data_IF_470791236130
#
_entry.id   IF_470791236130
#
_cell.length_a   1.000
_cell.length_b   1.000
_cell.length_c   1.000
_cell.angle_alpha   90.00
_cell.angle_beta   90.00
_cell.angle_gamma   90.00
#
_symmetry.space_group_name_H-M   'P 1'
#
loop_
_entity.id
_entity.type
_entity.pdbx_description
1 polymer ?
#
# COMPACT_ATOMS: atom_id res chain seq x y z
N UNK A 1 -19.71 -37.85 -8.42
CA UNK A 1 -18.64 -38.66 -8.34
C UNK A 1 -19.05 -39.17 -6.55
N UNK A 2 -19.42 -40.24 -6.09
CA UNK A 2 -19.44 -40.83 -4.93
C UNK A 2 -18.12 -40.95 -4.04
N UNK A 3 -18.17 -40.57 -3.30
CA UNK A 3 -17.44 -40.33 -2.05
C UNK A 3 -17.17 -41.99 -1.41
N UNK A 4 -17.25 -42.67 -1.24
CA UNK A 4 -16.99 -44.53 -0.78
C UNK A 4 -16.01 -44.36 0.32
N UNK A 5 -16.39 -43.83 1.12
CA UNK A 5 -15.52 -44.07 2.21
C UNK A 5 -15.12 -45.01 3.12
N UNK A 6 -14.54 -45.87 2.92
CA UNK A 6 -14.45 -47.32 3.93
C UNK A 6 -14.44 -47.01 5.24
N UNK A 7 -15.17 -47.24 6.26
CA UNK A 7 -15.24 -47.48 7.70
C UNK A 7 -15.09 -49.12 7.71
N UNK A 8 -14.31 -49.01 9.15
CA UNK A 8 -14.12 -50.06 9.53
C UNK A 8 -14.73 -49.78 11.28
N UNK A 9 -15.13 -50.66 11.83
CA UNK A 9 -15.74 -51.41 12.94
C UNK A 9 -14.70 -51.57 13.75
N UNK A 10 -14.17 -50.82 14.88
CA UNK A 10 -13.15 -51.65 15.62
C UNK A 10 -13.54 -51.73 17.08
N UNK A 11 -13.49 -52.86 17.66
CA UNK A 11 -13.95 -53.19 19.07
C UNK A 11 -13.01 -52.22 20.15
N UNK A 12 -13.07 -51.71 20.98
CA UNK A 12 -11.68 -50.85 21.95
C UNK A 12 -12.53 -50.68 23.02
N UNK A 13 -11.86 -51.36 24.23
CA UNK A 13 -12.67 -51.61 25.62
C UNK A 13 -13.92 -51.86 25.89
N UNK A 14 -14.50 -52.72 25.24
CA UNK A 14 -15.53 -53.78 24.89
C UNK A 14 -16.73 -52.47 24.52
N UNK A 15 -16.57 -51.50 23.80
CA UNK A 15 -17.62 -50.94 22.76
C UNK A 15 -17.13 -51.46 21.19
N UNK A 16 -17.91 -51.23 20.33
CA UNK A 16 -18.04 -50.59 18.94
C UNK A 16 -17.61 -49.14 18.93
N UNK A 17 -16.51 -48.90 17.82
CA UNK A 17 -16.31 -47.47 17.16
C UNK A 17 -16.55 -47.56 15.68
N UNK A 18 -17.09 -46.59 15.34
CA UNK A 18 -16.90 -46.37 13.65
C UNK A 18 -15.56 -45.44 13.95
N UNK A 19 -14.68 -46.50 12.66
CA UNK A 19 -13.91 -45.48 13.06
C UNK A 19 -13.26 -45.51 11.25
N UNK A 20 -12.92 -43.97 11.07
CA UNK A 20 -13.08 -43.19 9.54
C UNK A 20 -11.54 -43.91 8.98
N UNK A 21 -11.61 -45.11 7.97
CA UNK A 21 -9.89 -45.11 7.39
C UNK A 21 -9.68 -43.94 6.34
N UNK A 22 -9.10 -43.21 6.75
CA UNK A 22 -9.02 -41.62 5.18
C UNK A 22 -8.08 -42.41 4.48
N UNK A 23 -8.20 -42.60 3.54
CA UNK A 23 -7.10 -43.27 2.46
C UNK A 23 -5.88 -42.23 2.46
N UNK A 24 -4.78 -41.94 3.02
CA UNK A 24 -3.84 -41.46 2.71
C UNK A 24 -3.54 -40.77 0.93
N UNK A 25 -3.69 -41.79 0.20
CA UNK A 25 -3.51 -41.53 -1.44
C UNK A 25 -4.35 -40.63 -1.73
N UNK A 26 -5.25 -40.39 -0.99
CA UNK A 26 -6.53 -39.31 -1.73
C UNK A 26 -6.11 -37.85 -1.03
N UNK A 27 -5.59 -37.71 0.13
CA UNK A 27 -5.00 -36.54 0.56
C UNK A 27 -3.55 -36.04 0.00
N UNK A 28 -3.05 -37.09 -0.40
CA UNK A 28 -1.81 -36.98 -1.29
C UNK A 28 -2.23 -36.19 -2.89
N UNK A 29 -3.26 -36.71 -3.18
CA UNK A 29 -3.31 -35.85 -4.75
C UNK A 29 -4.23 -34.98 -4.53
N UNK A 30 -4.47 -34.70 -3.73
CA UNK A 30 -5.37 -33.51 -3.11
C UNK A 30 -4.52 -32.48 -3.10
N UNK A 31 -3.09 -32.90 -2.07
CA UNK A 31 -2.00 -32.14 -1.82
C UNK A 31 -1.25 -31.46 -3.24
N UNK A 32 -1.27 -32.25 -4.15
CA UNK A 32 -0.51 -32.16 -5.44
C UNK A 32 -1.23 -31.66 -6.62
N UNK A 33 -2.63 -31.81 -6.32
CA UNK A 33 -3.67 -30.92 -6.86
C UNK A 33 -3.45 -29.13 -6.62
N UNK A 34 -3.33 -29.25 -5.16
CA UNK A 34 -3.30 -27.55 -5.08
C UNK A 34 -1.77 -27.38 -4.91
N UNK A 35 -0.50 -28.02 -5.48
CA UNK A 35 0.49 -27.43 -5.32
C UNK A 35 0.82 -27.27 -7.00
N UNK A 36 -0.04 -28.46 -8.09
CA UNK A 36 -0.28 -27.94 -9.46
C UNK A 36 -1.20 -26.72 -9.62
N UNK A 37 -2.02 -26.47 -9.07
CA UNK A 37 -2.94 -25.16 -9.07
C UNK A 37 -2.19 -24.11 -8.48
N UNK A 38 -1.19 -23.96 -8.01
CA UNK A 38 -0.42 -23.00 -7.31
C UNK A 38 0.70 -22.61 -8.36
N UNK A 39 1.18 -23.58 -9.44
CA UNK A 39 2.05 -23.28 -10.29
C UNK A 39 1.45 -23.17 -11.42
N UNK A 40 0.05 -23.66 -11.77
CA UNK A 40 -0.89 -23.01 -12.91
C UNK A 40 -1.31 -21.73 -12.42
N UNK A 41 -1.57 -21.47 -11.24
CA UNK A 41 -1.74 -19.78 -10.82
C UNK A 41 -0.82 -18.81 -11.37
N UNK A 42 0.52 -19.24 -11.41
CA UNK A 42 1.42 -18.61 -12.35
C UNK A 42 2.00 -17.14 -11.63
N UNK A 43 2.80 -16.60 -11.35
CA UNK A 43 3.81 -15.41 -10.92
C UNK A 43 2.98 -13.92 -11.40
N UNK A 44 2.23 -13.92 -11.96
CA UNK A 44 1.51 -13.04 -12.49
C UNK A 44 0.52 -12.87 -11.78
N UNK A 45 -0.30 -13.90 -11.16
CA UNK A 45 -1.46 -13.50 -10.60
C UNK A 45 -0.80 -13.11 -8.88
N UNK A 46 0.03 -13.76 -8.52
CA UNK A 46 0.61 -12.66 -7.28
C UNK A 46 1.02 -11.53 -7.21
N UNK A 47 1.36 -10.89 -8.68
CA UNK A 47 2.01 -9.68 -8.81
C UNK A 47 0.20 -8.71 -8.62
N UNK A 48 -0.70 -9.67 -9.52
CA UNK A 48 -1.75 -8.45 -9.57
C UNK A 48 -2.58 -8.97 -8.09
N UNK A 49 -2.27 -9.55 -7.16
CA UNK A 49 -2.91 -10.29 -6.16
C UNK A 49 -2.17 -8.86 -4.62
N UNK A 50 -1.02 -8.49 -4.62
CA UNK A 50 -0.38 -7.33 -4.04
C UNK A 50 -0.86 -5.88 -4.47
N UNK A 51 -0.72 -5.80 -5.88
CA UNK A 51 -1.63 -4.39 -6.58
C UNK A 51 -2.91 -4.41 -6.23
N UNK A 52 -3.55 -5.62 -5.24
CA UNK A 52 -5.05 -4.82 -5.28
C UNK A 52 -4.96 -4.82 -3.87
N UNK A 53 -3.82 -5.43 -2.91
CA UNK A 53 -4.53 -4.68 -1.48
C UNK A 53 -3.70 -3.65 -1.45
N UNK A 54 -2.66 -3.00 -2.22
CA UNK A 54 -1.68 -2.11 -2.08
C UNK A 54 -2.87 -0.70 -2.58
N UNK A 55 -3.58 -0.93 -3.25
CA UNK A 55 -4.63 -0.12 -3.62
C UNK A 55 -5.92 0.01 -2.57
N UNK A 56 -6.24 -0.74 -1.83
CA UNK A 56 -7.20 -1.00 -0.86
C UNK A 56 -6.76 -0.50 0.56
N UNK A 57 -5.32 0.02 0.61
CA UNK A 57 -4.88 0.67 1.66
C UNK A 57 -5.02 1.97 1.73
N UNK A 58 -4.08 2.34 0.54
CA UNK A 58 -4.93 4.11 -0.75
C UNK A 58 -5.67 4.08 -0.23
N UNK A 59 -7.05 3.69 -0.58
CA UNK A 59 -8.44 4.25 -0.62
C UNK A 59 -9.15 3.81 1.42
N UNK A 60 -8.40 2.99 2.23
CA UNK A 60 -8.68 3.38 3.35
C UNK A 60 -8.11 4.93 4.27
N UNK A 61 -6.78 4.97 3.61
CA UNK A 61 -6.32 6.24 4.68
C UNK A 61 -6.53 7.37 3.58
N UNK A 62 -7.49 7.27 2.39
CA UNK A 62 -8.05 8.58 1.83
C UNK A 62 -9.35 8.59 2.42
N UNK A 63 -10.17 7.35 2.28
CA UNK A 63 -11.81 7.83 3.49
C UNK A 63 -11.58 7.97 4.25
N UNK A 64 -10.71 7.67 5.67
CA UNK A 64 -10.46 8.32 6.97
C UNK A 64 -10.64 9.76 7.09
N UNK A 65 -9.61 10.20 6.47
CA UNK A 65 -9.74 11.77 6.23
C UNK A 65 -10.62 12.26 5.81
N UNK A 66 -12.08 11.78 4.68
CA UNK A 66 -12.60 12.48 4.11
C UNK A 66 -13.69 12.37 5.43
N UNK A 67 -14.15 11.50 6.41
CA UNK A 67 -14.66 10.65 7.18
C UNK A 67 -14.53 12.10 8.66
N UNK A 68 -13.90 11.65 8.93
CA UNK A 68 -13.34 12.85 10.39
C UNK A 68 -13.51 14.43 9.40
N UNK A 69 -13.67 14.78 8.57
CA UNK A 69 -14.13 16.23 8.34
C UNK A 69 -15.83 16.48 8.27
N UNK A 70 -16.51 15.45 8.50
CA UNK A 70 -17.77 15.03 8.00
C UNK A 70 -18.80 15.70 8.72
N UNK A 71 -18.39 14.93 10.65
CA UNK A 71 -18.98 15.39 11.91
C UNK A 71 -18.97 16.81 12.32
N UNK A 72 -18.27 17.72 11.90
CA UNK A 72 -18.66 19.04 11.82
C UNK A 72 -19.22 20.32 10.62
N UNK A 73 -20.46 19.74 10.48
CA UNK A 73 -21.00 20.42 9.03
C UNK A 73 -21.71 20.28 8.67
N UNK A 74 -22.95 20.34 9.46
CA UNK A 74 -24.64 20.59 9.38
C UNK A 74 -24.68 21.95 8.71
N UNK A 75 -24.60 22.24 7.24
CA UNK A 75 -25.73 23.17 6.09
C UNK A 75 -24.15 24.70 6.93
N UNK A 76 -23.83 24.90 5.66
CA UNK A 76 -23.45 26.26 5.16
C UNK A 76 -23.11 26.08 3.99
N UNK A 77 -24.32 26.97 3.18
CA UNK A 77 -23.67 27.02 1.81
C UNK A 77 -22.78 27.85 1.66
N UNK A 78 -21.72 27.29 1.10
CA UNK A 78 -20.49 28.70 1.06
C UNK A 78 -19.27 27.36 0.37
N UNK A 79 -18.99 27.39 -0.65
CA UNK A 79 -18.13 27.12 -1.83
C UNK A 79 -16.85 27.45 -1.56
N UNK A 80 -15.54 27.15 -1.20
CA UNK A 80 -14.53 27.22 -2.35
C UNK A 80 -12.99 27.13 -1.39
N UNK A 81 -13.04 26.48 -0.16
CA UNK A 81 -12.06 25.55 -0.15
C UNK A 81 -12.14 23.96 0.79
N UNK A 82 -12.86 24.31 1.82
CA UNK A 82 -13.45 22.38 2.03
C UNK A 82 -13.55 21.45 0.76
N UNK A 83 -14.41 21.98 0.31
CA UNK A 83 -14.99 21.59 -1.60
C UNK A 83 -13.88 21.09 -2.18
N UNK A 84 -12.66 21.62 -1.92
CA UNK A 84 -11.66 21.68 -2.75
C UNK A 84 -10.40 20.91 -2.20
N UNK A 85 -10.15 20.89 -1.00
CA UNK A 85 -9.69 19.94 -0.06
C UNK A 85 -9.81 18.25 -0.57
N UNK A 86 -11.16 18.13 0.03
CA UNK A 86 -11.60 16.69 -0.12
C UNK A 86 -11.74 16.35 -2.00
N UNK A 87 -11.86 16.98 -2.50
CA UNK A 87 -11.62 17.03 -4.04
C UNK A 87 -9.97 16.63 -4.38
N UNK A 88 -8.88 17.14 -3.75
CA UNK A 88 -7.73 17.01 -3.96
C UNK A 88 -7.19 15.35 -3.31
N UNK A 89 -8.17 15.54 -2.34
CA UNK A 89 -7.89 13.96 -1.22
C UNK A 89 -8.08 12.68 -1.95
N UNK A 90 -9.41 12.44 -2.80
CA UNK A 90 -10.00 11.75 -3.91
C UNK A 90 -9.01 11.93 -5.26
N UNK A 91 -8.33 12.69 -5.57
CA UNK A 91 -7.70 12.98 -6.92
C UNK A 91 -6.45 12.11 -6.58
N UNK A 92 -5.99 12.68 -5.44
CA UNK A 92 -4.40 11.55 -4.83
C UNK A 92 -4.29 10.60 -4.96
N UNK A 93 -5.46 10.07 -4.09
CA UNK A 93 -6.01 8.49 -4.14
C UNK A 93 -5.76 8.25 -5.39
N UNK A 94 -6.45 8.44 -6.32
CA UNK A 94 -6.74 7.97 -7.79
C UNK A 94 -5.09 7.78 -8.30
N UNK A 95 -4.58 8.76 -8.24
CA UNK A 95 -3.43 9.40 -9.14
C UNK A 95 -2.63 8.15 -8.45
N UNK A 96 -2.31 8.07 -6.98
CA UNK A 96 -1.70 7.16 -6.47
C UNK A 96 -1.59 5.58 -6.79
N UNK A 97 -2.86 5.20 -6.87
CA UNK A 97 -2.93 3.98 -7.30
C UNK A 97 -2.63 3.83 -8.82
N UNK A 98 -2.90 5.04 -9.51
CA UNK A 98 -2.61 4.77 -10.55
C UNK A 98 -0.84 4.35 -11.40
N UNK A 99 -0.50 5.30 -10.54
CA UNK A 99 1.01 4.50 -10.40
C UNK A 99 2.22 3.50 -9.69
N UNK A 100 1.26 2.91 -9.04
CA UNK A 100 1.78 1.64 -8.19
C UNK A 100 2.40 0.75 -9.39
N UNK A 101 3.42 0.00 -9.62
CA UNK A 101 4.02 -0.95 -10.18
C UNK A 101 4.74 -0.21 -11.41
N UNK A 102 4.52 0.98 -11.58
CA UNK A 102 5.56 1.62 -12.69
C UNK A 102 7.39 1.64 -11.81
N UNK A 103 8.07 1.58 -13.21
CA UNK A 103 9.52 1.20 -12.46
C UNK A 103 9.94 2.47 -12.05
N UNK A 104 11.10 2.33 -11.29
CA UNK A 104 12.08 3.42 -10.73
C UNK A 104 13.04 3.59 -11.88
N UNK A 105 13.28 4.79 -12.39
CA UNK A 105 14.14 5.43 -13.15
C UNK A 105 15.03 6.42 -12.68
N UNK A 106 16.18 6.49 -12.52
CA UNK A 106 16.86 8.17 -12.15
C UNK A 106 16.73 9.01 -12.68
N UNK A 107 16.72 10.59 -11.90
CA UNK A 107 15.95 11.58 -12.78
C UNK A 107 15.05 11.69 -13.51
N UNK A 108 13.95 10.50 -13.71
CA UNK A 108 12.67 10.65 -14.16
C UNK A 108 11.46 11.03 -13.30
N UNK A 109 10.41 11.93 -14.03
CA UNK A 109 9.71 12.43 -13.33
C UNK A 109 8.23 11.87 -13.73
N UNK A 110 7.88 10.99 -14.24
CA UNK A 110 6.61 10.25 -15.13
C UNK A 110 6.55 10.51 -16.67
N UNK A 111 5.63 9.84 -16.91
CA UNK A 111 4.55 9.49 -16.65
C UNK A 111 4.98 7.84 -16.72
N UNK A 112 6.24 7.32 -17.03
CA UNK A 112 5.80 5.99 -17.71
C UNK A 112 7.29 5.29 -16.13
N UNK A 113 7.58 5.86 -15.69
CA UNK A 113 9.10 5.71 -14.78
C UNK A 113 9.33 7.14 -13.78
N UNK A 114 9.60 6.54 -12.54
CA UNK A 114 9.92 7.57 -11.31
C UNK A 114 11.33 7.56 -11.03
N UNK A 115 12.50 8.59 -10.17
CA UNK A 115 12.64 8.51 -9.09
C UNK A 115 11.73 8.69 -7.50
N UNK A 116 12.26 8.96 -6.50
CA UNK A 116 11.59 9.33 -5.42
C UNK A 116 10.54 10.79 -5.28
N UNK A 117 11.75 11.46 -5.74
CA UNK A 117 11.01 13.17 -6.20
C UNK A 117 10.47 13.24 -7.23
N UNK A 118 10.67 13.09 -8.15
CA UNK A 118 9.86 12.68 -9.42
C UNK A 118 8.51 12.14 -9.10
N UNK A 119 8.33 11.24 -8.13
CA UNK A 119 6.76 10.46 -8.21
C UNK A 119 6.23 11.69 -7.37
N UNK A 120 6.80 11.88 -6.12
CA UNK A 120 6.39 13.12 -5.50
C UNK A 120 6.00 13.61 -6.50
N UNK A 121 6.64 14.84 -6.80
CA UNK A 121 6.40 16.15 -7.70
C UNK A 121 5.06 15.60 -8.86
N UNK A 122 5.52 15.11 -9.47
CA UNK A 122 3.99 13.82 -10.50
C UNK A 122 2.69 13.92 -10.16
N UNK A 123 2.61 13.71 -8.89
CA UNK A 123 1.22 13.16 -8.08
C UNK A 123 0.71 14.36 -7.49
N UNK A 124 1.32 15.08 -7.03
CA UNK A 124 1.28 16.82 -6.59
C UNK A 124 0.68 17.54 -7.92
N UNK A 125 1.14 17.45 -9.06
CA UNK A 125 1.12 18.52 -10.14
C UNK A 125 -0.17 17.89 -10.83
N UNK A 126 -0.77 16.48 -10.70
CA UNK A 126 -1.92 16.16 -11.11
C UNK A 126 -3.12 16.30 -10.45
N UNK A 127 -3.14 17.03 -9.09
CA UNK A 127 -3.63 17.91 -8.26
C UNK A 127 -3.85 19.48 -7.75
N UNK A 128 -2.62 19.47 -9.36
CA UNK A 128 -2.75 20.93 -9.23
C UNK A 128 -1.86 21.63 -8.86
N UNK A 129 -1.05 21.43 -7.94
CA UNK A 129 0.13 21.67 -6.73
C UNK A 129 1.72 21.27 -7.60
N UNK A 130 2.50 22.52 -7.82
CA UNK A 130 3.78 22.81 -8.29
C UNK A 130 4.86 22.49 -7.23
N UNK A 131 5.38 21.09 -7.26
CA UNK A 131 6.94 21.10 -6.06
C UNK A 131 7.78 21.10 -7.02
N UNK A 132 8.84 21.63 -6.09
CA UNK A 132 10.27 21.79 -6.64
C UNK A 132 11.19 20.23 -7.25
N UNK A 133 11.38 19.88 -8.01
CA UNK A 133 12.05 19.01 -8.59
C UNK A 133 12.60 18.04 -7.63
N UNK A 134 13.68 18.71 -6.70
CA UNK A 134 14.49 17.84 -5.37
C UNK A 134 13.92 17.78 -4.08
N UNK A 135 14.04 16.70 -3.89
CA UNK A 135 13.30 16.37 -2.43
C UNK A 135 13.77 17.00 -1.04
N UNK A 136 14.95 17.18 -0.94
CA UNK A 136 15.95 18.59 -0.01
C UNK A 136 14.76 19.97 -0.58
N UNK A 137 14.50 20.38 -1.61
CA UNK A 137 13.22 21.51 -1.88
C UNK A 137 12.03 21.18 -1.80
N UNK A 138 11.70 20.31 -1.44
CA UNK A 138 10.08 19.66 -1.55
C UNK A 138 10.06 19.80 -0.19
N UNK A 139 11.04 19.36 0.85
CA UNK A 139 10.85 19.43 2.30
C UNK A 139 10.55 21.29 3.13
N UNK A 140 11.03 21.81 1.94
CA UNK A 140 10.70 23.41 2.45
C UNK A 140 9.44 23.83 1.82
N UNK A 141 8.43 23.25 1.56
CA UNK A 141 7.27 23.37 0.73
C UNK A 141 5.82 24.25 1.29
N UNK A 142 6.14 22.91 2.69
CA UNK A 142 4.95 22.66 3.15
C UNK A 142 4.64 23.20 4.73
N UNK A 143 3.74 22.54 5.19
CA UNK A 143 4.29 22.78 6.80
C UNK A 143 4.79 21.79 7.82
N UNK A 144 5.47 21.56 8.71
CA UNK A 144 6.09 20.71 9.45
C UNK A 144 5.17 19.52 10.38
N UNK A 145 5.28 18.68 9.82
CA UNK A 145 4.19 17.20 10.53
C UNK A 145 5.01 16.40 11.55
N UNK A 146 4.64 16.45 12.83
CA UNK A 146 4.64 15.67 13.56
C UNK A 146 4.71 13.96 13.09
N UNK A 147 5.14 13.26 13.63
CA UNK A 147 5.07 11.64 12.77
C UNK A 147 3.68 10.68 13.21
N UNK A 148 3.29 11.34 15.07
CA UNK A 148 1.69 11.00 15.57
C UNK A 148 1.09 11.41 14.89
N UNK A 149 1.60 12.65 14.37
CA UNK A 149 -0.16 12.95 13.17
C UNK A 149 -0.13 13.22 11.75
N UNK A 150 0.53 12.25 11.31
CA UNK A 150 0.93 11.81 9.78
C UNK A 150 -0.87 11.63 9.49
N UNK A 151 -0.99 12.40 8.16
CA UNK A 151 -2.14 12.34 7.88
C UNK A 151 -2.05 11.76 6.16
N UNK A 152 -3.31 11.45 5.23
CA UNK A 152 -3.42 10.88 3.91
C UNK A 152 -2.32 11.95 3.27
N UNK A 153 -1.98 11.62 2.37
CA UNK A 153 -0.67 12.66 1.17
C UNK A 153 0.23 12.92 1.98
N UNK A 154 0.53 13.54 3.32
CA UNK A 154 1.77 13.69 3.71
C UNK A 154 3.46 13.50 3.26
N UNK A 155 4.55 14.15 3.11
CA UNK A 155 5.42 13.85 1.96
C UNK A 155 6.66 13.78 3.10
N UNK A 156 7.01 12.60 3.67
CA UNK A 156 7.58 11.73 3.98
C UNK A 156 9.27 11.71 3.68
N UNK A 157 10.30 12.16 4.02
CA UNK A 157 11.78 12.52 4.33
C UNK A 157 12.67 11.88 4.82
N UNK A 158 13.67 11.30 4.29
CA UNK A 158 14.65 10.00 4.79
C UNK A 158 16.41 10.69 4.32
N UNK A 159 16.98 10.26 5.07
CA UNK A 159 18.39 10.19 5.13
C UNK A 159 19.14 9.03 5.51
N UNK A 160 19.60 8.65 3.94
CA UNK A 160 20.72 7.41 4.57
C UNK A 160 21.98 7.79 4.70
N UNK A 161 22.25 8.84 4.29
CA UNK A 161 24.07 9.81 4.83
C UNK A 161 23.78 10.45 6.01
N UNK A 162 23.36 10.34 7.47
CA UNK A 162 23.43 11.17 8.34
C UNK A 162 23.29 12.69 8.18
N UNK A 163 22.03 13.19 7.01
CA UNK A 163 22.09 14.66 7.52
C UNK A 163 21.18 15.45 6.28
N UNK A 164 21.92 14.75 5.08
CA UNK A 164 20.77 14.81 4.01
C UNK A 164 19.65 14.35 3.38
N UNK A 165 18.60 15.12 2.68
CA UNK A 165 17.87 14.35 2.58
C UNK A 165 17.65 13.52 0.94
N UNK A 166 17.87 12.04 1.04
CA UNK A 166 18.14 11.29 0.11
C UNK A 166 16.79 10.68 -0.82
N UNK A 167 16.08 10.43 -0.03
CA UNK A 167 14.68 9.94 0.05
C UNK A 167 13.27 10.66 0.19
N UNK A 168 12.09 9.86 -0.41
CA UNK A 168 10.78 10.97 0.15
C UNK A 168 10.02 9.87 -0.47
N UNK A 169 8.62 10.15 0.29
CA UNK A 169 7.65 9.25 -0.43
C UNK A 169 6.22 10.16 0.23
N UNK A 170 5.36 9.27 -0.30
CA UNK A 170 3.87 10.03 -0.04
C UNK A 170 3.27 8.70 1.24
N UNK A 171 2.50 9.38 2.36
CA UNK A 171 1.92 8.49 3.41
C UNK A 171 0.64 8.18 3.37
N UNK A 172 0.23 6.91 2.99
CA UNK A 172 -0.80 6.33 2.76
C UNK A 172 -2.05 6.15 3.54
N UNK A 173 -1.38 6.62 4.73
CA UNK A 173 -2.63 5.90 5.98
C UNK A 173 -1.43 4.64 6.88
N UNK A 174 -2.02 4.28 7.90
CA UNK A 174 -2.14 2.82 8.30
C UNK A 174 -0.39 2.56 8.50
N UNK A 175 0.39 3.41 8.91
CA UNK A 175 1.88 3.10 8.77
C UNK A 175 2.34 2.80 7.44
N UNK A 176 1.86 2.96 6.17
CA UNK A 176 2.45 2.83 4.56
C UNK A 176 2.87 4.34 4.24
N UNK A 177 3.78 3.89 2.70
CA UNK A 177 3.75 5.31 2.20
C UNK A 177 3.73 4.47 0.88
N UNK A 178 3.58 5.49 -0.13
CA UNK A 178 3.90 4.97 -1.44
C UNK A 178 5.22 5.39 -1.97
N UNK A 179 6.36 4.93 -2.45
CA UNK A 179 7.51 5.32 -3.32
C UNK A 179 8.03 5.08 -4.42
N UNK A 180 8.85 5.66 -4.72
CA UNK A 180 9.89 4.89 -6.19
C UNK A 180 11.35 4.59 -5.34
N UNK A 181 11.29 3.17 -4.87
CA UNK A 181 12.57 3.20 -3.95
C UNK A 181 13.92 3.14 -4.62
N UNK A 182 14.15 2.69 -5.63
CA UNK A 182 15.17 2.47 -6.44
C UNK A 182 15.46 1.61 -7.47
N UNK A 183 16.57 1.79 -8.29
CA UNK A 183 16.85 1.26 -9.55
C UNK A 183 16.70 -0.31 -9.20
N UNK A 184 15.74 -1.25 -10.13
CA UNK A 184 15.54 -1.91 -10.52
C UNK A 184 14.25 -2.72 -9.65
N UNK A 185 13.72 -1.61 -9.08
CA UNK A 185 12.33 -1.99 -8.52
C UNK A 185 11.22 -0.97 -8.92
N UNK A 186 9.94 -1.03 -8.49
CA UNK A 186 8.90 0.16 -8.53
C UNK A 186 8.03 0.53 -7.62
N UNK A 187 7.25 1.56 -8.37
CA UNK A 187 6.54 2.58 -7.16
C UNK A 187 5.72 1.28 -6.27
N UNK A 188 5.60 1.15 -5.17
CA UNK A 188 5.06 0.34 -4.27
C UNK A 188 4.49 1.08 -3.14
N UNK A 189 3.83 0.43 -2.28
CA UNK A 189 3.94 0.71 -0.71
C UNK A 189 4.37 -0.31 -0.27
N UNK A 190 5.65 0.48 1.21
CA UNK A 190 6.06 -0.43 2.10
C UNK A 190 5.87 0.28 3.23
N UNK A 191 6.06 -0.32 4.60
CA UNK A 191 5.58 0.16 5.69
C UNK A 191 6.90 1.05 6.25
N UNK A 192 6.39 2.22 7.11
CA UNK A 192 7.32 3.03 7.70
C UNK A 192 7.82 2.98 8.65
N UNK A 193 7.14 1.68 9.46
CA UNK A 193 7.51 1.42 11.42
C UNK A 193 8.70 0.26 10.68
N UNK A 194 9.08 0.17 9.73
CA UNK A 194 10.46 -0.72 9.66
C UNK A 194 11.58 -0.31 10.36
N UNK A 195 12.79 -1.01 10.93
CA UNK A 195 13.75 0.07 11.55
C UNK A 195 14.37 0.46 10.58
N UNK A 196 14.48 0.45 9.18
CA UNK A 196 15.13 0.98 8.15
C UNK A 196 14.82 2.59 8.36
N UNK A 197 13.69 2.32 8.33
CA UNK A 197 12.69 3.84 7.59
C UNK A 197 12.73 4.68 9.49
N UNK A 198 12.62 4.30 10.47
CA UNK A 198 12.35 4.53 11.59
C UNK A 198 13.67 5.34 12.22
N UNK A 199 15.09 4.87 11.87
CA UNK A 199 16.28 5.17 11.82
C UNK A 199 16.69 6.40 10.68
N UNK A 200 16.24 6.07 9.70
CA UNK A 200 16.39 7.33 8.59
C UNK A 200 15.53 8.39 8.42
N UNK A 201 14.27 8.30 9.06
CA UNK A 201 12.91 9.73 8.99
C UNK A 201 14.14 11.07 9.90
N UNK A 202 13.33 11.71 8.73
CA UNK A 202 14.01 13.20 8.95
C UNK A 202 13.19 13.80 9.20
N UNK A 203 11.89 14.13 8.51
CA UNK A 203 10.72 14.64 9.00
C UNK A 203 9.43 14.59 7.94
N UNK A 204 8.47 15.15 8.27
CA UNK A 204 7.35 15.06 7.35
C UNK A 204 6.58 16.28 6.64
N UNK A 205 6.05 16.81 6.16
CA UNK A 205 5.17 17.92 5.57
C UNK A 205 4.15 17.65 5.16
N UNK A 206 3.13 18.78 5.56
CA UNK A 206 1.40 18.83 4.94
C UNK A 206 1.45 19.48 3.75
N UNK A 207 1.09 19.71 3.07
CA UNK A 207 0.67 20.27 1.66
C UNK A 207 -1.28 20.72 1.42
N UNK A 208 -1.73 19.52 1.62
CA UNK A 208 -3.17 19.71 1.72
C UNK A 208 -3.90 19.60 2.95
#
# INVERSE_FOLDING_TARGET
MKLAGKYKIKRINNRYRIVYVRDCKALLAFAALLVLLFALIGSTRLSGFNKTMDAEIIKQGASEQLEEGGETGKAVKGGSEEDDEGSRISRLRDVLIEQLGKPYAYAMEGPDSFDCSGLVRFVYRQIGIELPRVAKDQAEAGKAVDQSSLRFGDILFFSEDNGDITHAGIYAGHGYMVHAPKPGDVVKLERIDTEYFQNTFVKAIRII
#
